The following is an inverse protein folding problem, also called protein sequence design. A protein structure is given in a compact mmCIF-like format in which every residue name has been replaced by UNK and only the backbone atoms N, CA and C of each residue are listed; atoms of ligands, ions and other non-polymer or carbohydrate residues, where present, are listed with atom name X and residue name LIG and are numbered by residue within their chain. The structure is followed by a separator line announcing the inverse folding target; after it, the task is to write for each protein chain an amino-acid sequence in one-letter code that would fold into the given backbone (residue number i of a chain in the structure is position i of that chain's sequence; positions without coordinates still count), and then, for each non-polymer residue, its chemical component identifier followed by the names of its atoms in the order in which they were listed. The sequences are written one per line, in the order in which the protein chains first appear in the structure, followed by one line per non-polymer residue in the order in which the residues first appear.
data_IF_689491729868
#
_entry.id   IF_689491729868
#
_cell.length_a   1.000
_cell.length_b   1.000
_cell.length_c   1.000
_cell.angle_alpha   90.00
_cell.angle_beta   90.00
_cell.angle_gamma   90.00
#
_symmetry.space_group_name_H-M   'P 1'
#
loop_
_entity.id
_entity.type
_entity.pdbx_description
1 polymer ?
#
# COMPACT_ATOMS: atom_id res chain seq x y z
N UNK A 1 34.99 5.62 0.08
CA UNK A 1 33.94 5.94 -0.37
C UNK A 1 32.86 5.57 0.92
N UNK A 2 31.66 5.58 0.79
CA UNK A 2 30.82 5.24 1.93
C UNK A 2 30.14 4.15 1.53
N UNK A 3 30.07 3.32 2.64
CA UNK A 3 29.31 1.79 2.51
C UNK A 3 28.56 1.62 4.06
N UNK A 4 26.81 0.85 3.44
CA UNK A 4 26.54 0.73 4.42
C UNK A 4 25.98 -0.62 4.61
N UNK A 5 26.29 -1.30 5.31
CA UNK A 5 26.14 -3.24 5.55
C UNK A 5 24.43 -2.99 5.82
N UNK A 6 23.59 -3.63 5.88
CA UNK A 6 22.20 -4.03 5.40
C UNK A 6 22.17 -5.58 5.55
N UNK A 7 21.82 -5.75 6.95
CA UNK A 7 21.19 -6.54 7.80
C UNK A 7 19.43 -6.81 7.35
N UNK A 8 19.33 -8.35 6.68
CA UNK A 8 18.05 -8.88 6.33
C UNK A 8 17.54 -9.87 7.11
N UNK A 9 16.56 -9.94 7.22
CA UNK A 9 15.96 -11.18 8.19
C UNK A 9 16.37 -12.61 7.44
N UNK A 10 16.68 -13.26 8.42
CA UNK A 10 17.26 -15.11 7.80
C UNK A 10 18.45 -14.94 7.56
N UNK A 11 19.25 -13.60 8.22
CA UNK A 11 20.80 -13.91 8.30
C UNK A 11 21.76 -13.33 6.71
N UNK A 12 20.71 -12.72 5.97
CA UNK A 12 21.20 -12.32 4.76
C UNK A 12 21.82 -10.91 5.29
N UNK A 13 23.00 -10.42 4.51
CA UNK A 13 24.06 -8.87 4.84
C UNK A 13 23.75 -8.64 3.29
N UNK A 14 23.56 -7.60 2.96
CA UNK A 14 23.83 -6.68 1.75
C UNK A 14 24.98 -6.18 2.22
N UNK A 15 25.80 -5.59 0.99
CA UNK A 15 26.89 -4.26 1.23
C UNK A 15 25.99 -3.22 -0.36
N UNK A 16 25.77 -1.90 0.31
CA UNK A 16 25.11 -0.96 -0.32
C UNK A 16 26.85 0.01 -0.39
N UNK A 17 26.90 0.39 -1.35
CA UNK A 17 28.06 1.62 -1.94
C UNK A 17 27.47 2.86 -2.21
N UNK A 18 28.35 3.74 -2.08
CA UNK A 18 27.34 4.98 -1.84
C UNK A 18 27.08 5.46 -3.33
N UNK A 19 27.04 4.79 -4.92
CA UNK A 19 26.21 4.61 -5.93
C UNK A 19 25.14 4.10 -5.64
N UNK A 20 24.81 3.38 -5.18
CA UNK A 20 23.32 3.09 -4.61
C UNK A 20 22.61 3.69 -3.29
N UNK A 21 22.87 4.21 -2.30
CA UNK A 21 22.87 4.56 -1.13
C UNK A 21 21.59 5.54 -1.68
N UNK A 22 21.36 5.93 -2.76
CA UNK A 22 20.11 6.92 -3.37
C UNK A 22 19.24 5.96 -3.23
N UNK A 23 19.12 5.24 -3.19
CA UNK A 23 18.00 3.36 -3.42
C UNK A 23 17.32 3.23 -2.11
N UNK A 24 18.47 3.42 -1.23
CA UNK A 24 18.08 2.99 0.72
C UNK A 24 17.00 4.43 1.18
N UNK A 25 15.94 3.29 1.37
CA UNK A 25 14.91 4.61 2.18
C UNK A 25 15.02 4.05 3.39
N UNK A 26 14.94 4.67 5.00
CA UNK A 26 14.37 3.98 5.81
C UNK A 26 13.03 3.21 5.93
N UNK A 27 12.61 2.02 6.28
CA UNK A 27 11.76 1.35 6.67
C UNK A 27 10.56 1.22 7.38
N UNK A 28 10.74 2.67 7.84
CA UNK A 28 10.24 2.15 9.00
C UNK A 28 8.34 2.12 8.61
N UNK A 29 7.62 2.49 7.91
CA UNK A 29 6.95 2.41 7.07
C UNK A 29 7.09 2.45 5.74
N UNK A 30 6.05 1.79 4.63
CA UNK A 30 5.87 1.35 3.41
C UNK A 30 4.69 2.23 3.17
N UNK A 31 4.40 2.87 2.08
CA UNK A 31 3.16 2.57 1.57
C UNK A 31 2.29 1.20 0.96
N UNK A 32 1.17 1.40 0.81
CA UNK A 32 0.15 0.84 0.55
C UNK A 32 0.39 0.00 -0.86
N UNK A 33 1.07 0.76 -1.58
CA UNK A 33 1.37 0.48 -3.08
C UNK A 33 2.83 -0.16 -3.56
N UNK A 34 3.88 0.12 -2.45
CA UNK A 34 4.96 -0.81 -2.29
C UNK A 34 4.53 -1.96 -1.94
N UNK A 35 3.70 -2.24 -0.62
CA UNK A 35 3.23 -3.61 -0.33
C UNK A 35 2.80 -4.12 -1.30
N UNK A 36 1.80 -4.10 -2.33
CA UNK A 36 1.81 -4.76 -3.26
C UNK A 36 2.41 -6.06 -3.49
N UNK A 37 1.98 -7.40 -3.53
CA UNK A 37 2.34 -8.35 -3.62
C UNK A 37 2.95 -9.35 -2.59
N UNK A 38 3.14 -8.33 -1.39
CA UNK A 38 4.16 -8.96 -0.28
C UNK A 38 2.97 -9.10 0.54
N UNK A 39 3.64 -10.31 1.50
CA UNK A 39 1.91 -10.20 3.10
C UNK A 39 3.32 -10.34 4.34
N UNK A 40 2.45 -10.20 5.44
CA UNK A 40 3.25 -9.60 6.29
C UNK A 40 2.28 -10.59 7.34
N UNK A 41 2.77 -11.26 8.33
CA UNK A 41 2.14 -11.77 9.26
C UNK A 41 1.56 -10.90 10.47
N UNK A 42 2.05 -9.06 11.15
CA UNK A 42 1.20 -8.85 11.79
C UNK A 42 1.55 -7.40 10.51
N UNK A 43 0.13 -6.29 10.56
CA UNK A 43 0.19 -5.38 9.62
C UNK A 43 -0.42 -4.11 10.81
N UNK A 44 -0.32 -3.02 10.58
CA UNK A 44 -0.64 -2.10 11.27
C UNK A 44 -0.89 -0.74 9.84
N UNK A 45 -2.13 -0.83 9.34
CA UNK A 45 -2.71 0.16 8.62
C UNK A 45 -3.26 1.08 9.25
N UNK A 46 -2.26 2.13 8.59
CA UNK A 46 -2.65 3.86 8.70
C UNK A 46 -3.18 4.54 7.58
N UNK A 47 -4.24 4.60 8.44
CA UNK A 47 -5.20 5.61 6.70
C UNK A 47 -5.58 7.06 7.29
N UNK A 48 -4.75 7.95 6.86
CA UNK A 48 -4.86 9.68 7.22
C UNK A 48 -6.34 10.14 6.57
N UNK A 49 -6.81 10.84 7.16
CA UNK A 49 -7.63 11.57 5.67
C UNK A 49 -6.94 12.41 4.80
N UNK A 50 -7.78 12.03 3.77
CA UNK A 50 -7.28 12.85 2.28
C UNK A 50 -8.63 12.84 1.65
N UNK A 51 -8.33 12.96 -0.08
CA UNK A 51 -9.15 13.64 -0.91
C UNK A 51 -10.21 12.16 -1.13
N UNK A 52 -11.16 12.06 -1.65
CA UNK A 52 -11.92 10.95 -1.85
C UNK A 52 -11.63 10.57 -3.16
N UNK A 53 -10.85 10.98 -4.14
CA UNK A 53 -10.52 10.24 -5.35
C UNK A 53 -8.94 8.88 -4.80
N UNK A 54 -8.11 9.59 -3.54
CA UNK A 54 -7.12 8.77 -3.32
C UNK A 54 -7.93 7.61 -2.39
N UNK A 55 -8.93 8.08 -1.91
CA UNK A 55 -9.33 6.81 -0.65
C UNK A 55 -10.57 5.70 -0.95
N UNK A 56 -10.31 4.99 -2.23
CA UNK A 56 -10.84 4.27 -2.60
C UNK A 56 -11.30 2.65 -1.84
N UNK A 57 -12.36 1.36 -2.35
CA UNK A 57 -12.44 0.67 -1.53
C UNK A 57 -11.41 -0.32 -2.09
N UNK A 58 -10.94 -0.08 -3.26
CA UNK A 58 -9.89 -0.86 -3.59
C UNK A 58 -8.45 -0.55 -3.23
N UNK A 59 -8.22 0.32 -3.12
CA UNK A 59 -7.08 1.19 -2.34
C UNK A 59 -7.08 -0.14 -0.71
N UNK A 60 -8.10 0.19 0.00
CA UNK A 60 -8.50 -0.23 1.36
C UNK A 60 -8.38 -2.22 1.56
N UNK A 61 -9.25 -2.36 0.78
CA UNK A 61 -9.05 -3.89 0.38
C UNK A 61 -7.60 -4.21 -0.28
N UNK A 62 -6.80 -3.59 -0.72
CA UNK A 62 -5.30 -3.91 -1.23
C UNK A 62 -4.30 -3.76 0.58
N UNK A 63 -4.63 -2.79 0.75
CA UNK A 63 -3.99 -2.40 1.98
C UNK A 63 -4.46 -3.65 3.32
N UNK A 64 -6.13 -4.12 3.61
CA UNK A 64 -6.03 -5.46 4.50
C UNK A 64 -5.66 -6.89 4.10
N UNK A 65 -5.40 -6.81 3.15
CA UNK A 65 -5.33 -8.22 2.46
C UNK A 65 -3.62 -8.58 2.58
N UNK A 66 -3.08 -7.41 2.83
CA UNK A 66 -1.68 -7.50 3.19
C UNK A 66 -0.90 -8.61 4.43
N UNK A 67 -2.25 -8.41 5.46
CA UNK A 67 -2.16 -8.72 6.65
C UNK A 67 -2.57 -10.38 6.47
N UNK A 68 -1.68 -11.48 6.75
CA UNK A 68 -1.97 -13.36 7.29
C UNK A 68 -2.51 -13.27 8.27
N UNK A 69 -2.25 -12.80 9.77
CA UNK A 69 -2.65 -13.28 10.58
C UNK A 69 -3.64 -12.25 11.27
N UNK A 70 -2.52 -10.54 11.82
CA UNK A 70 -3.56 -9.79 12.32
C UNK A 70 -3.51 -8.59 11.72
N UNK A 71 -4.61 -7.94 11.71
CA UNK A 71 -4.55 -6.87 10.95
C UNK A 71 -4.83 -5.80 12.38
N UNK A 72 -4.40 -4.56 12.60
CA UNK A 72 -4.32 -3.56 13.60
C UNK A 72 -4.90 -2.08 12.16
N UNK A 73 -6.05 -1.72 12.50
CA UNK A 73 -6.36 -0.42 11.23
C UNK A 73 -6.61 1.01 12.52
N UNK A 74 -5.65 1.44 11.99
CA UNK A 74 -5.92 3.32 12.47
C UNK A 74 -6.05 3.89 11.50
N UNK A 75 -7.87 4.62 11.82
CA UNK A 75 -8.13 5.68 11.00
C UNK A 75 -9.42 6.45 11.76
N UNK A 76 -10.13 6.91 11.10
CA UNK A 76 -11.31 7.60 11.45
C UNK A 76 -12.60 6.85 11.05
N UNK A 77 -13.79 6.75 11.99
CA UNK A 77 -14.72 6.06 11.16
C UNK A 77 -15.45 6.79 9.96
N UNK A 78 -15.44 8.08 10.15
CA UNK A 78 -15.41 8.77 8.92
C UNK A 78 -14.80 8.42 7.28
N UNK A 79 -13.26 8.43 7.80
CA UNK A 79 -12.84 8.00 6.84
C UNK A 79 -12.97 6.49 6.17
N UNK A 80 -13.39 5.60 7.22
CA UNK A 80 -13.24 3.95 6.90
C UNK A 80 -14.56 4.45 5.97
N UNK A 81 -15.67 5.04 6.38
CA UNK A 81 -17.30 4.84 6.14
C UNK A 81 -16.83 4.78 4.46
N UNK A 82 -16.55 6.43 4.25
CA UNK A 82 -16.17 6.70 2.84
C UNK A 82 -15.54 6.03 2.10
N UNK A 83 -14.37 4.95 2.39
CA UNK A 83 -13.87 4.46 1.83
C UNK A 83 -14.37 2.97 1.07
N UNK A 84 -15.25 2.45 2.03
CA UNK A 84 -16.47 1.76 2.11
C UNK A 84 -16.83 1.74 0.66
N UNK A 85 -17.79 3.38 1.09
CA UNK A 85 -18.52 3.33 -0.14
C UNK A 85 -18.24 4.41 -1.40
N UNK A 86 -16.97 3.81 -1.40
CA UNK A 86 -16.49 4.84 -2.79
C UNK A 86 -15.86 3.77 -3.70
N UNK A 87 -16.89 3.93 -4.78
CA UNK A 87 -16.76 2.98 -5.66
C UNK A 87 -16.26 3.36 -6.78
N UNK A 88 -15.39 4.27 -7.06
CA UNK A 88 -15.06 4.84 -8.09
C UNK A 88 -14.07 3.95 -9.23
N UNK A 89 -13.28 2.59 -8.64
CA UNK A 89 -12.96 1.46 -9.55
C UNK A 89 -14.01 0.93 -10.49
N UNK A 90 -14.92 0.96 -9.64
CA UNK A 90 -16.12 0.02 -10.19
C UNK A 90 -16.79 0.55 -11.53
N UNK A 91 -16.90 2.53 -11.07
CA UNK A 91 -17.44 3.10 -11.79
C UNK A 91 -16.46 3.42 -13.41
N UNK A 92 -15.16 3.40 -13.19
CA UNK A 92 -14.32 3.59 -13.85
C UNK A 92 -14.69 1.89 -15.23
N UNK A 93 -15.17 0.73 -14.42
CA UNK A 93 -15.50 -0.60 -15.01
C UNK A 93 -16.56 -0.48 -15.90
N UNK A 94 -17.68 0.34 -15.28
CA UNK A 94 -18.90 0.75 -15.70
C UNK A 94 -18.95 1.69 -16.86
N UNK A 95 -18.14 2.48 -16.80
CA UNK A 95 -17.68 3.56 -17.77
C UNK A 95 -17.06 2.73 -19.24
N UNK A 96 -15.83 2.00 -19.14
CA UNK A 96 -15.45 1.25 -19.92
C UNK A 96 -16.22 0.29 -20.70
N UNK A 97 -17.33 -0.56 -19.83
CA UNK A 97 -18.00 -1.25 -20.49
C UNK A 97 -19.57 -0.43 -20.93
N UNK A 98 -19.55 0.64 -21.01
CA UNK A 98 -20.36 1.24 -21.42
C UNK A 98 -19.85 2.24 -23.00
N UNK A 99 -18.46 2.31 -23.25
CA UNK A 99 -17.59 2.51 -24.31
C UNK A 99 -17.19 1.37 -24.70
N UNK A 100 -17.18 0.18 -24.51
CA UNK A 100 -17.73 -1.10 -25.33
C UNK A 100 -18.91 -1.26 -26.05
N UNK A 101 -19.49 -0.97 -25.30
CA UNK A 101 -21.12 -1.40 -25.91
C UNK A 101 -21.46 -0.55 -27.28
N UNK A 102 -21.01 0.75 -27.13
CA UNK A 102 -20.82 2.21 -27.54
C UNK A 102 -20.79 1.81 -29.35
N UNK A 103 -19.48 0.51 -28.92
CA UNK A 103 -18.75 0.50 -30.60
C UNK A 103 -19.53 -0.60 -31.23
#
# INVERSE_FOLDING_TARGET
AKSVTVFFEEERIAVVESDDLLDLELAYAITIHKAQGSEYPVEILVIPSSSPSFLTRNLLYTGVTRARERLFLLTRKRTLSMMLNNNEANERRGMLKDWLKAL
#
